data_IF_000592685529
#
_entry.id   IF_000592685529
#
_cell.length_a   1.000
_cell.length_b   1.000
_cell.length_c   1.000
_cell.angle_alpha   90.00
_cell.angle_beta   90.00
_cell.angle_gamma   90.00
#
_symmetry.space_group_name_H-M   'P 1'
#
loop_
_entity.id
_entity.type
_entity.pdbx_description
1 polymer ?
#
# COMPACT_ATOMS: atom_id res chain seq x y z
N UNK A 1 -73.13 -34.83 -20.12
CA UNK A 1 -71.68 -35.18 -20.61
C UNK A 1 -70.73 -33.75 -19.32
N UNK A 2 -70.12 -34.39 -18.85
CA UNK A 2 -69.62 -33.59 -17.64
C UNK A 2 -67.82 -33.30 -18.25
N UNK A 3 -67.94 -32.08 -18.52
CA UNK A 3 -66.35 -31.40 -18.54
C UNK A 3 -65.41 -31.26 -17.40
N UNK A 4 -64.16 -32.46 -17.39
CA UNK A 4 -63.44 -32.17 -15.92
C UNK A 4 -62.34 -30.80 -16.72
N UNK A 5 -62.57 -29.64 -15.76
CA UNK A 5 -60.84 -28.82 -16.04
C UNK A 5 -59.49 -28.98 -15.25
N UNK A 6 -58.94 -29.71 -15.78
CA UNK A 6 -57.39 -30.07 -15.32
C UNK A 6 -56.69 -28.24 -14.77
N UNK A 7 -56.83 -28.16 -13.83
CA UNK A 7 -56.15 -26.75 -13.17
C UNK A 7 -54.47 -27.23 -13.26
N UNK A 8 -53.54 -26.62 -13.79
CA UNK A 8 -52.29 -26.64 -13.75
C UNK A 8 -51.65 -26.11 -12.70
N UNK A 9 -50.78 -26.41 -11.43
CA UNK A 9 -50.24 -25.77 -10.31
C UNK A 9 -48.83 -25.25 -10.98
N UNK A 10 -48.39 -24.05 -11.11
CA UNK A 10 -47.12 -23.79 -11.23
C UNK A 10 -46.16 -23.16 -9.90
N UNK A 11 -45.52 -24.34 -9.59
CA UNK A 11 -44.47 -23.61 -8.70
C UNK A 11 -43.70 -22.94 -8.87
N UNK A 12 -43.52 -21.16 -8.57
CA UNK A 12 -42.53 -20.72 -8.84
C UNK A 12 -40.92 -21.20 -7.53
N UNK A 13 -40.29 -21.58 -8.47
CA UNK A 13 -39.34 -21.86 -7.74
C UNK A 13 -38.28 -20.30 -7.17
N UNK A 14 -38.60 -19.57 -6.04
CA UNK A 14 -37.82 -18.30 -5.46
C UNK A 14 -36.07 -18.86 -5.48
N UNK A 15 -35.15 -18.42 -6.44
CA UNK A 15 -34.01 -18.41 -5.65
C UNK A 15 -33.29 -17.76 -5.11
N UNK A 16 -33.11 -17.67 -3.98
CA UNK A 16 -32.68 -16.94 -2.77
C UNK A 16 -31.26 -16.57 -3.00
N UNK A 17 -30.89 -15.77 -3.56
CA UNK A 17 -28.78 -15.50 -3.90
C UNK A 17 -28.64 -14.92 -2.72
N UNK A 18 -27.52 -16.05 -2.00
CA UNK A 18 -27.36 -15.45 -0.78
C UNK A 18 -25.63 -14.52 -1.32
N UNK A 19 -25.70 -13.27 -0.95
CA UNK A 19 -25.21 -12.27 -0.92
C UNK A 19 -23.75 -12.49 -0.12
N UNK A 20 -22.60 -13.13 -0.48
CA UNK A 20 -21.42 -13.14 0.39
C UNK A 20 -21.23 -12.22 0.79
N UNK A 21 -20.86 -12.11 2.13
CA UNK A 21 -20.11 -10.49 2.43
C UNK A 21 -18.99 -10.49 2.11
N UNK A 22 -18.62 -9.35 0.78
CA UNK A 22 -17.05 -9.50 0.96
C UNK A 22 -16.32 -9.21 2.34
N UNK A 23 -15.61 -9.97 2.56
CA UNK A 23 -14.62 -9.61 3.51
C UNK A 23 -13.98 -8.51 3.85
N UNK A 24 -14.48 -7.24 4.04
CA UNK A 24 -13.39 -6.14 4.03
C UNK A 24 -12.79 -6.33 5.15
N UNK A 25 -11.08 -6.17 4.53
CA UNK A 25 -10.00 -6.49 5.27
C UNK A 25 -9.89 -5.27 6.50
N UNK A 26 -10.11 -5.86 7.63
CA UNK A 26 -9.94 -5.59 9.07
C UNK A 26 -8.80 -4.74 9.10
N UNK A 27 -9.16 -3.33 9.82
CA UNK A 27 -8.18 -2.19 9.75
C UNK A 27 -6.91 -2.77 10.41
N UNK A 28 -6.83 -3.81 11.07
CA UNK A 28 -6.12 -4.36 11.90
C UNK A 28 -4.70 -4.99 11.76
N UNK A 29 -4.71 -5.20 10.57
CA UNK A 29 -3.38 -6.06 10.05
C UNK A 29 -2.16 -5.09 9.25
N UNK A 30 -1.74 -4.14 10.28
CA UNK A 30 -0.39 -3.50 10.24
C UNK A 30 0.53 -4.09 10.37
N UNK A 31 1.46 -3.90 9.64
CA UNK A 31 2.96 -4.10 10.23
C UNK A 31 3.70 -3.64 11.08
N UNK A 32 4.04 -5.41 12.09
CA UNK A 32 4.84 -4.89 13.15
C UNK A 32 4.14 -5.16 14.50
N UNK A 33 4.39 -5.15 15.74
CA UNK A 33 3.83 -5.30 16.73
C UNK A 33 2.68 -4.35 17.13
N UNK A 34 1.87 -4.23 17.63
CA UNK A 34 0.58 -3.56 17.86
C UNK A 34 1.20 -2.54 18.94
N UNK A 35 0.76 -1.57 18.63
CA UNK A 35 1.49 -0.23 19.94
C UNK A 35 0.59 0.86 19.60
N UNK A 36 0.73 1.98 20.20
CA UNK A 36 0.45 2.78 20.67
C UNK A 36 0.62 3.97 19.57
N UNK A 37 1.15 3.58 18.75
CA UNK A 37 1.29 4.41 17.59
C UNK A 37 1.30 3.88 16.21
N UNK A 38 0.36 4.13 15.95
CA UNK A 38 -0.08 3.99 13.95
C UNK A 38 0.70 4.50 13.04
N UNK A 39 1.09 4.49 12.23
CA UNK A 39 1.57 5.06 10.89
C UNK A 39 0.79 4.34 9.43
N UNK A 40 -0.17 5.32 9.19
CA UNK A 40 -0.85 5.05 7.73
C UNK A 40 -0.34 5.55 6.44
N UNK A 41 0.48 5.09 5.61
CA UNK A 41 0.88 5.45 4.17
C UNK A 41 -0.34 5.69 3.13
N UNK A 42 -0.75 6.60 2.51
CA UNK A 42 -0.88 6.68 1.24
C UNK A 42 -0.01 6.56 0.20
N UNK A 43 0.01 5.92 -0.97
CA UNK A 43 0.96 6.34 -1.79
C UNK A 43 -0.15 6.16 -3.32
N UNK A 44 -0.21 7.62 -3.64
CA UNK A 44 -0.76 7.87 -4.46
C UNK A 44 0.16 8.07 -6.14
N UNK A 45 -1.04 8.76 -7.33
CA UNK A 45 -0.05 8.15 -8.29
C UNK A 45 -0.23 6.90 -8.90
N UNK A 46 -0.60 6.06 -8.28
CA UNK A 46 -0.17 4.43 -8.82
C UNK A 46 -0.60 4.32 -10.28
N UNK A 47 -0.29 4.06 -11.31
CA UNK A 47 -0.36 4.35 -12.35
C UNK A 47 -1.50 2.63 -13.26
N UNK A 48 -0.77 2.05 -12.26
CA UNK A 48 -1.73 0.35 -12.79
C UNK A 48 -1.73 -0.40 -11.48
N UNK A 49 -2.50 -1.13 -11.19
CA UNK A 49 -3.34 -2.25 -10.52
C UNK A 49 -2.64 -3.65 -10.92
N UNK A 50 -1.06 -3.02 -10.65
CA UNK A 50 -0.63 -4.70 -10.60
C UNK A 50 0.87 -4.72 -10.15
N UNK A 51 1.15 -6.20 -9.78
CA UNK A 51 2.54 -6.01 -9.06
C UNK A 51 2.13 -5.70 -7.60
N UNK A 52 3.11 -5.41 -7.03
CA UNK A 52 3.48 -5.28 -5.30
C UNK A 52 3.91 -3.38 -5.28
N UNK A 53 2.96 -3.28 -4.43
CA UNK A 53 3.98 -1.51 -3.56
C UNK A 53 4.99 -1.92 -2.63
N UNK A 54 5.75 -1.81 -2.30
CA UNK A 54 7.03 -1.77 -1.63
C UNK A 54 6.94 -0.88 -0.81
N UNK A 55 6.65 -0.82 0.65
CA UNK A 55 6.54 -0.04 1.29
C UNK A 55 7.49 0.27 2.50
N UNK A 56 8.76 0.89 2.61
CA UNK A 56 9.74 0.58 3.29
C UNK A 56 9.92 1.48 4.32
N UNK A 57 9.82 1.37 5.92
CA UNK A 57 10.20 2.78 7.15
C UNK A 57 11.57 2.11 7.60
N UNK A 58 11.72 3.73 7.80
CA UNK A 58 13.46 3.38 8.37
C UNK A 58 13.16 4.10 9.69
N UNK A 59 14.49 4.20 10.68
CA UNK A 59 14.22 4.54 11.78
C UNK A 59 15.11 5.94 11.11
N UNK A 60 15.17 6.90 12.51
CA UNK A 60 15.59 8.14 12.16
C UNK A 60 17.23 8.46 12.49
N UNK A 61 17.40 7.17 11.39
CA UNK A 61 19.27 7.36 10.90
C UNK A 61 19.43 7.64 9.61
N UNK A 62 20.43 8.45 9.54
CA UNK A 62 20.33 9.30 8.28
C UNK A 62 21.62 8.23 7.87
N UNK A 63 22.55 7.80 8.71
CA UNK A 63 23.34 6.60 7.52
C UNK A 63 22.91 4.60 7.59
N UNK A 64 21.56 4.72 8.01
CA UNK A 64 20.58 3.89 7.89
C UNK A 64 19.50 3.86 6.75
N UNK A 65 19.26 5.02 6.08
CA UNK A 65 18.32 5.42 5.02
C UNK A 65 18.91 5.07 3.92
N UNK A 66 17.70 3.60 3.20
CA UNK A 66 18.36 3.22 2.05
C UNK A 66 19.47 2.21 2.30
N UNK A 67 20.27 2.14 3.01
CA UNK A 67 21.33 1.08 3.60
C UNK A 67 20.46 -0.40 3.02
N UNK A 68 21.32 -1.64 2.96
CA UNK A 68 21.31 -2.48 3.12
C UNK A 68 20.86 -3.28 4.67
N UNK A 69 19.85 -3.80 4.81
CA UNK A 69 19.30 -4.36 5.90
C UNK A 69 18.79 -3.47 7.04
N UNK A 70 18.87 -2.12 6.84
CA UNK A 70 18.87 -0.77 7.78
C UNK A 70 17.13 -0.68 8.11
N UNK A 71 16.47 -1.08 6.97
CA UNK A 71 15.07 -0.80 7.25
C UNK A 71 14.31 -1.28 8.83
N UNK A 72 13.48 -0.45 9.23
CA UNK A 72 12.51 -0.92 10.67
C UNK A 72 11.50 -2.17 10.24
N UNK A 73 10.60 -1.67 8.67
CA UNK A 73 10.25 -2.62 8.66
C UNK A 73 9.67 -2.48 7.27
N UNK A 74 8.49 -3.86 6.25
CA UNK A 74 8.54 -3.36 5.16
C UNK A 74 7.13 -3.93 4.88
N UNK A 75 5.80 -3.25 3.93
CA UNK A 75 4.90 -3.77 3.85
C UNK A 75 5.04 -4.11 2.32
N UNK A 76 4.54 -5.11 1.86
CA UNK A 76 4.41 -5.50 0.46
C UNK A 76 2.98 -5.91 -0.10
N UNK A 77 2.27 -4.89 -0.53
CA UNK A 77 1.04 -4.48 -0.73
C UNK A 77 0.73 -5.04 -1.97
N UNK A 78 -0.28 -5.48 -2.34
CA UNK A 78 -1.17 -5.58 -4.11
C UNK A 78 -0.77 -4.24 -4.26
N UNK A 79 -0.65 -3.95 -5.68
CA UNK A 79 -0.63 -2.77 -6.39
C UNK A 79 -2.28 -2.40 -6.45
N UNK A 80 -2.76 -1.18 -6.22
CA UNK A 80 -3.99 -0.57 -6.42
C UNK A 80 -4.04 0.79 -6.99
N UNK A 81 -4.81 0.78 -8.34
CA UNK A 81 -4.46 2.16 -8.61
C UNK A 81 -6.48 3.02 -8.09
N UNK A 82 -6.25 3.94 -8.19
CA UNK A 82 -5.03 5.16 -8.14
C UNK A 82 -4.26 5.60 -6.70
N UNK A 83 -4.62 4.78 -5.50
CA UNK A 83 -4.08 4.68 -4.76
C UNK A 83 -3.71 3.34 -4.13
N UNK A 84 -2.69 3.42 -3.15
CA UNK A 84 -2.32 1.59 -2.50
C UNK A 84 -2.41 2.39 -0.65
N UNK A 85 -2.83 1.39 0.05
CA UNK A 85 -2.55 2.08 1.50
C UNK A 85 -2.20 0.57 2.18
N UNK A 86 -1.17 1.30 3.21
CA UNK A 86 -0.40 0.28 3.75
C UNK A 86 -0.54 0.93 5.10
N UNK A 87 -0.35 0.13 6.15
CA UNK A 87 -0.10 0.83 8.01
C UNK A 87 1.16 -0.21 8.96
N UNK A 88 1.54 0.43 9.25
CA UNK A 88 2.71 -0.18 10.38
C UNK A 88 2.25 0.56 11.92
N UNK A 89 2.34 -0.71 12.71
CA UNK A 89 2.71 -0.14 13.88
C UNK A 89 4.47 0.01 14.39
N UNK A 90 4.25 1.46 15.10
CA UNK A 90 5.56 1.93 15.05
C UNK A 90 5.92 2.00 16.67
N UNK A 91 7.49 1.40 17.12
CA UNK A 91 8.03 0.94 18.00
C UNK A 91 7.68 2.27 19.40
N UNK A 92 7.57 3.50 18.72
CA UNK A 92 7.53 4.77 19.73
C UNK A 92 7.00 5.97 19.01
N UNK A 93 6.42 6.93 19.35
CA UNK A 93 6.59 8.05 19.41
C UNK A 93 8.06 8.91 19.21
N UNK A 94 8.32 9.26 17.21
CA UNK A 94 9.84 9.80 17.26
C UNK A 94 9.40 9.94 15.29
N UNK A 95 10.95 9.99 15.10
CA UNK A 95 11.10 10.81 13.51
C UNK A 95 11.34 9.54 12.75
N UNK A 96 10.94 9.63 11.40
CA UNK A 96 10.99 8.27 11.14
C UNK A 96 11.05 8.72 9.04
N UNK A 97 11.49 7.81 8.37
CA UNK A 97 11.43 7.72 7.21
C UNK A 97 10.46 6.69 6.06
N UNK A 98 10.01 7.24 5.17
CA UNK A 98 9.46 6.28 4.57
C UNK A 98 9.79 6.31 2.63
N UNK A 99 10.51 5.27 2.31
CA UNK A 99 10.87 5.11 1.22
C UNK A 99 9.70 3.76 0.23
N UNK A 100 8.93 4.35 -1.02
CA UNK A 100 8.19 3.44 -1.82
C UNK A 100 8.51 3.09 -2.71
N UNK A 101 8.35 2.02 -3.46
CA UNK A 101 8.73 1.75 -4.85
C UNK A 101 7.29 0.33 -5.55
N UNK A 102 6.80 1.04 -6.50
CA UNK A 102 6.09 0.05 -7.81
C UNK A 102 6.49 -1.09 -8.12
N UNK A 103 7.06 -2.36 -7.67
CA UNK A 103 7.13 -3.32 -8.33
C UNK A 103 6.43 -4.18 -8.80
N UNK A 104 5.93 -3.67 -10.43
CA UNK A 104 5.12 -3.71 -11.48
C UNK A 104 4.87 -5.32 -12.30
N UNK A 105 6.31 -5.79 -12.23
CA UNK A 105 7.08 -7.41 -12.46
C UNK A 105 7.11 -8.21 -11.64
N UNK A 106 6.85 -7.68 -10.14
CA UNK A 106 6.67 -8.97 -8.82
C UNK A 106 7.97 -9.58 -8.62
N UNK A 107 9.43 -8.84 -9.24
CA UNK A 107 10.88 -9.37 -8.81
C UNK A 107 11.14 -8.97 -7.41
N UNK A 108 10.89 -8.16 -7.07
CA UNK A 108 10.80 -7.55 -5.59
C UNK A 108 12.27 -7.15 -5.31
N UNK A 109 12.86 -6.47 -6.56
CA UNK A 109 13.95 -5.68 -6.76
C UNK A 109 13.68 -4.12 -7.24
N UNK A 110 14.12 -3.20 -7.12
CA UNK A 110 13.84 -1.90 -7.85
C UNK A 110 14.66 -2.21 -8.95
N UNK A 111 14.06 -1.83 -9.94
CA UNK A 111 14.59 -2.46 -11.23
C UNK A 111 15.28 -0.57 -11.59
N UNK A 112 16.42 -0.77 -12.40
CA UNK A 112 17.10 0.37 -12.90
C UNK A 112 17.28 0.22 -14.71
N UNK A 113 16.90 1.36 -14.98
CA UNK A 113 17.63 1.27 -16.43
C UNK A 113 19.20 0.81 -16.59
N UNK A 114 19.72 0.48 -18.12
CA UNK A 114 21.02 0.46 -18.09
C UNK A 114 21.93 1.74 -18.01
N UNK A 115 21.66 2.89 -17.47
CA UNK A 115 22.34 4.07 -17.25
C UNK A 115 21.76 4.54 -15.90
N UNK A 116 21.47 3.37 -15.15
CA UNK A 116 21.15 3.08 -13.64
C UNK A 116 19.98 4.05 -12.75
N UNK A 117 19.25 4.69 -14.27
CA UNK A 117 17.98 5.87 -13.78
C UNK A 117 16.74 4.62 -13.03
N UNK A 118 16.08 5.21 -12.20
CA UNK A 118 15.01 4.21 -11.86
C UNK A 118 13.71 3.51 -12.90
N UNK A 119 13.40 2.43 -13.48
CA UNK A 119 12.73 2.10 -14.41
C UNK A 119 11.25 1.92 -13.62
N UNK A 120 11.22 1.69 -12.32
CA UNK A 120 9.92 1.64 -11.69
C UNK A 120 9.59 3.06 -10.87
N UNK A 121 8.55 3.14 -10.62
CA UNK A 121 7.83 4.10 -9.79
C UNK A 121 8.12 4.27 -8.37
N UNK A 122 8.82 5.27 -8.06
CA UNK A 122 9.11 5.33 -6.89
C UNK A 122 8.55 6.77 -5.96
N UNK A 123 8.40 6.74 -4.61
CA UNK A 123 8.62 8.09 -3.50
C UNK A 123 8.80 7.86 -2.31
N UNK A 124 9.26 8.52 -1.74
CA UNK A 124 9.50 9.29 -0.19
C UNK A 124 8.56 10.04 0.55
N UNK A 125 8.21 9.70 1.63
CA UNK A 125 7.99 11.05 2.71
C UNK A 125 8.41 12.31 2.56
N UNK A 126 7.13 13.08 2.58
CA UNK A 126 7.60 14.40 2.21
C UNK A 126 7.56 15.09 0.71
N UNK A 127 8.01 13.86 0.00
CA UNK A 127 7.72 14.00 -1.73
C UNK A 127 8.44 15.15 -2.04
N UNK A 128 10.22 14.53 -1.81
CA UNK A 128 11.13 15.91 -1.48
C UNK A 128 11.20 16.07 -3.45
N UNK A 129 11.39 17.13 -3.92
CA UNK A 129 12.25 16.95 -5.24
C UNK A 129 13.52 15.85 -5.35
N UNK A 130 13.12 14.76 -6.80
CA UNK A 130 14.41 14.21 -6.69
C UNK A 130 14.57 14.13 -8.22
N UNK A 131 14.99 15.37 -9.05
CA UNK A 131 15.44 15.58 -10.77
C UNK A 131 16.39 14.14 -11.09
N UNK A 132 17.56 14.09 -10.03
CA UNK A 132 18.64 13.78 -10.59
C UNK A 132 19.34 12.53 -9.40
N UNK A 133 18.83 12.96 -7.91
CA UNK A 133 19.46 12.59 -7.04
C UNK A 133 18.75 11.96 -6.07
N UNK A 134 19.09 10.76 -5.21
CA UNK A 134 18.53 10.50 -4.06
C UNK A 134 18.28 11.67 -3.08
N UNK A 135 17.18 11.90 -2.47
CA UNK A 135 16.76 12.98 -1.30
C UNK A 135 17.74 13.20 -0.38
N UNK A 136 18.03 14.24 0.72
CA UNK A 136 18.83 13.76 1.87
C UNK A 136 17.79 12.83 2.77
N UNK A 137 18.48 12.80 3.71
CA UNK A 137 17.38 12.03 4.85
C UNK A 137 16.76 13.20 5.70
N UNK A 138 17.11 14.38 5.98
CA UNK A 138 16.65 15.94 6.52
C UNK A 138 15.27 16.19 5.62
N UNK A 139 15.20 15.29 4.30
CA UNK A 139 13.79 16.16 3.15
C UNK A 139 12.86 15.15 3.99
N UNK A 140 12.66 13.70 3.63
CA UNK A 140 12.59 12.54 4.36
C UNK A 140 12.07 12.35 5.40
N UNK A 141 12.47 12.79 6.32
CA UNK A 141 12.00 12.62 7.60
C UNK A 141 10.97 13.18 7.98
N UNK A 142 9.94 12.72 9.13
CA UNK A 142 8.56 13.03 9.22
C UNK A 142 8.45 12.34 10.59
N UNK A 143 7.55 13.08 11.40
CA UNK A 143 7.17 13.24 12.88
C UNK A 143 6.09 12.22 12.84
N UNK A 144 5.64 10.95 13.90
CA UNK A 144 4.38 10.22 14.22
C UNK A 144 4.46 10.48 15.79
N UNK A 145 3.45 11.18 16.17
CA UNK A 145 2.96 11.25 17.13
C UNK A 145 2.37 9.93 18.04
N UNK A 146 2.15 9.79 19.17
CA UNK A 146 0.73 8.82 19.87
C UNK A 146 -0.68 9.09 19.08
N UNK A 147 -1.06 7.37 18.95
CA UNK A 147 -2.35 7.24 17.89
C UNK A 147 -2.03 7.32 16.38
N UNK A 148 -2.87 8.04 15.46
CA UNK A 148 -2.76 7.43 14.20
C UNK A 148 -1.84 8.76 13.38
N UNK A 149 -0.89 8.42 12.68
CA UNK A 149 -0.32 9.75 11.97
C UNK A 149 -0.54 8.67 10.18
N UNK A 150 -1.11 9.50 9.87
CA UNK A 150 -1.20 9.46 8.50
C UNK A 150 -0.09 9.99 7.30
N UNK A 151 0.37 10.03 6.63
CA UNK A 151 1.39 10.62 5.53
C UNK A 151 0.61 9.72 4.07
N UNK A 152 1.01 11.52 3.17
CA UNK A 152 0.62 10.89 1.70
C UNK A 152 1.73 10.97 1.23
N UNK A 153 2.35 10.48 0.07
CA UNK A 153 3.38 10.08 -0.45
C UNK A 153 2.99 9.49 -2.28
N UNK A 154 3.77 10.65 -2.95
CA UNK A 154 3.27 10.71 -4.67
C UNK A 154 4.30 9.70 -5.34
N UNK A 155 3.84 8.80 -6.15
CA UNK A 155 5.07 8.01 -6.94
C UNK A 155 4.98 8.92 -8.05
N UNK A 156 6.18 8.90 -8.74
CA UNK A 156 7.06 9.12 -9.62
C UNK A 156 7.35 8.16 -10.55
N UNK A 157 7.35 8.31 -11.79
CA UNK A 157 7.79 7.27 -13.05
C UNK A 157 8.49 8.11 -13.66
N UNK A 158 9.95 7.61 -14.05
CA UNK A 158 10.78 8.50 -14.93
C UNK A 158 10.28 7.68 -16.30
N UNK A 159 10.29 8.78 -17.33
CA UNK A 159 9.80 8.33 -18.83
C UNK A 159 11.40 8.34 -19.74
#
# INVERSE_FOLDING_TARGET
>A
MKSASTAALFTSLAFLAFATPALAATADDCEGHESQTKLTVQVTGVRAARGEMAITLYPDDASRFLAPHSKLARVRAVAQAPVTTACFWLPAPGFYAVAVYHDENGNRDFDRTMVGLPAEGFAFSNDPPTPTALPPFRAVRFSAGEGETRIRVKLRYLK
#
